data_IF_986280607406
#
_entry.id   IF_986280607406
#
_cell.length_a   1.000
_cell.length_b   1.000
_cell.length_c   1.000
_cell.angle_alpha   90.00
_cell.angle_beta   90.00
_cell.angle_gamma   90.00
#
_symmetry.space_group_name_H-M   'P 1'
#
loop_
_entity.id
_entity.type
_entity.pdbx_description
1 polymer ?
#
# COMPACT_ATOMS: atom_id res chain seq x y z
N UNK A 1 -21.74 -10.46 -36.38
CA UNK A 1 -21.27 -9.22 -35.63
C UNK A 1 -22.54 -8.01 -34.81
N UNK A 2 -22.92 -9.36 -33.66
CA UNK A 2 -24.19 -8.01 -32.66
C UNK A 2 -23.52 -8.67 -31.25
N UNK A 3 -22.97 -8.95 -31.17
CA UNK A 3 -22.31 -9.74 -29.29
C UNK A 3 -21.21 -8.80 -29.12
N UNK A 4 -20.44 -7.79 -29.58
CA UNK A 4 -19.68 -6.92 -29.21
C UNK A 4 -19.89 -6.09 -28.20
N UNK A 5 -21.48 -5.14 -28.33
CA UNK A 5 -21.75 -4.18 -28.04
C UNK A 5 -21.80 -4.20 -26.15
N UNK A 6 -21.90 -5.41 -25.80
CA UNK A 6 -22.34 -5.41 -24.25
C UNK A 6 -21.70 -5.95 -23.44
N UNK A 7 -20.13 -5.98 -23.53
CA UNK A 7 -19.16 -6.82 -22.64
C UNK A 7 -18.79 -6.00 -21.80
N UNK A 8 -18.76 -5.78 -20.24
CA UNK A 8 -18.16 -5.37 -19.19
C UNK A 8 -17.00 -5.95 -19.07
N UNK A 9 -15.91 -4.93 -18.44
CA UNK A 9 -14.69 -4.82 -18.11
C UNK A 9 -14.15 -4.45 -17.30
N UNK A 10 -13.71 -5.80 -15.96
CA UNK A 10 -13.34 -5.30 -14.84
C UNK A 10 -11.90 -5.82 -14.35
N UNK A 11 -10.99 -4.71 -14.22
CA UNK A 11 -9.55 -5.25 -13.50
C UNK A 11 -9.55 -5.45 -11.85
N UNK A 12 -9.17 -6.76 -11.60
CA UNK A 12 -9.50 -6.43 -10.36
C UNK A 12 -7.40 -6.47 -9.81
N UNK A 13 -7.61 -6.33 -8.52
CA UNK A 13 -6.37 -6.06 -8.22
C UNK A 13 -6.35 -5.64 -6.05
N UNK A 14 -5.73 -6.16 -5.84
CA UNK A 14 -5.74 -6.11 -4.14
C UNK A 14 -5.43 -3.87 -4.08
N UNK A 15 -6.80 -3.55 -3.43
CA UNK A 15 -6.64 -2.39 -3.03
C UNK A 15 -5.82 -1.47 -1.64
N UNK A 16 -5.25 -2.91 -0.55
CA UNK A 16 -4.75 -2.25 0.40
C UNK A 16 -3.10 -0.89 0.70
N UNK A 17 -3.40 -0.61 -0.75
CA UNK A 17 -1.61 0.65 -0.61
C UNK A 17 -1.90 1.69 -1.40
N UNK A 18 -1.62 2.50 -1.15
CA UNK A 18 -1.65 4.06 -1.46
C UNK A 18 -1.25 3.61 -3.05
N UNK A 19 -0.50 2.93 -3.18
CA UNK A 19 -0.36 2.36 -5.04
C UNK A 19 -1.40 2.03 -5.60
N UNK A 20 -2.45 1.65 -4.69
CA UNK A 20 -3.90 1.22 -5.81
C UNK A 20 -4.61 2.67 -6.47
N UNK A 21 -4.55 3.29 -5.28
CA UNK A 21 -4.97 4.81 -6.08
C UNK A 21 -4.64 5.18 -6.89
N UNK A 22 -2.99 5.45 -7.37
CA UNK A 22 -2.45 5.13 -8.20
C UNK A 22 -3.17 4.82 -10.41
N UNK A 23 -3.18 3.40 -9.82
CA UNK A 23 -4.07 2.46 -10.68
C UNK A 23 -5.64 2.79 -10.85
N UNK A 24 -6.19 3.06 -9.82
CA UNK A 24 -7.66 3.49 -9.74
C UNK A 24 -7.38 4.70 -10.11
N UNK A 25 -7.02 5.57 -10.24
CA UNK A 25 -6.99 6.94 -10.80
C UNK A 25 -6.39 7.00 -12.69
N UNK A 26 -5.21 6.16 -12.39
CA UNK A 26 -5.17 6.10 -14.50
C UNK A 26 -6.42 5.20 -14.93
N UNK A 27 -7.20 4.13 -14.11
CA UNK A 27 -7.50 3.52 -14.92
C UNK A 27 -9.38 4.52 -14.96
N UNK A 28 -9.54 5.03 -13.62
CA UNK A 28 -11.00 5.81 -14.20
C UNK A 28 -10.53 7.15 -15.00
N UNK A 29 -9.31 7.37 -14.83
CA UNK A 29 -8.86 8.35 -15.86
C UNK A 29 -9.07 8.40 -17.19
N UNK A 30 -8.51 7.19 -17.27
CA UNK A 30 -8.14 6.82 -18.89
C UNK A 30 -9.35 5.97 -19.79
N UNK A 31 -10.05 5.25 -18.52
CA UNK A 31 -10.87 4.06 -19.33
C UNK A 31 -12.01 5.09 -19.56
N UNK A 32 -12.68 5.73 -19.49
CA UNK A 32 -13.77 6.57 -19.56
C UNK A 32 -15.14 5.73 -19.42
N UNK A 33 -15.06 5.03 -18.45
CA UNK A 33 -15.97 4.06 -17.94
C UNK A 33 -15.77 2.74 -18.87
N UNK A 34 -15.03 2.28 -19.69
CA UNK A 34 -15.46 0.91 -20.46
C UNK A 34 -14.40 -0.19 -19.71
N UNK A 35 -13.80 0.39 -18.33
CA UNK A 35 -12.86 -0.28 -17.12
C UNK A 35 -13.18 0.03 -16.12
N UNK A 36 -13.82 -0.74 -15.11
CA UNK A 36 -14.27 -0.99 -13.94
C UNK A 36 -13.10 -1.84 -13.24
N UNK A 37 -12.85 -0.73 -11.94
CA UNK A 37 -11.74 -1.67 -11.03
C UNK A 37 -12.99 -1.84 -10.15
N UNK A 38 -11.96 -3.68 -9.09
CA UNK A 38 -12.70 -4.06 -8.29
C UNK A 38 -11.69 -4.51 -7.34
N UNK A 39 -12.07 -4.57 -6.12
CA UNK A 39 -10.91 -5.54 -5.88
C UNK A 39 -10.87 -7.23 -6.04
N UNK A 40 -9.52 -7.71 -5.57
CA UNK A 40 -9.51 -8.69 -5.42
C UNK A 40 -10.02 -9.96 -4.73
N UNK A 41 -10.33 -9.24 -3.65
CA UNK A 41 -11.03 -9.79 -2.87
C UNK A 41 -12.48 -9.54 -2.85
N UNK A 42 -13.00 -9.15 -3.47
CA UNK A 42 -14.36 -8.40 -3.49
C UNK A 42 -14.98 -10.22 -3.85
N UNK A 43 -16.69 -10.00 -3.19
CA UNK A 43 -17.44 -11.26 -3.20
C UNK A 43 -17.57 -11.63 -4.65
N UNK A 44 -17.99 -11.12 -5.22
CA UNK A 44 -18.10 -11.20 -7.10
C UNK A 44 -16.67 -11.64 -7.61
N UNK A 45 -15.46 -10.93 -7.47
CA UNK A 45 -14.21 -11.37 -7.84
C UNK A 45 -13.94 -12.98 -7.61
N UNK A 46 -14.01 -12.82 -6.56
CA UNK A 46 -13.82 -14.21 -6.21
C UNK A 46 -14.45 -15.10 -6.64
N UNK A 47 -15.49 -15.09 -6.84
CA UNK A 47 -16.60 -16.33 -7.79
C UNK A 47 -16.23 -16.11 -8.92
N UNK A 48 -16.02 -14.92 -9.81
CA UNK A 48 -15.01 -15.06 -11.15
C UNK A 48 -14.08 -15.74 -11.47
N UNK A 49 -13.03 -16.12 -10.20
CA UNK A 49 -11.70 -16.25 -10.25
C UNK A 49 -12.16 -17.98 -9.91
N UNK A 50 -12.81 -18.32 -9.17
CA UNK A 50 -12.83 -19.71 -9.08
C UNK A 50 -13.47 -20.34 -10.01
N UNK A 51 -14.66 -19.64 -10.75
CA UNK A 51 -15.17 -20.42 -12.15
C UNK A 51 -14.31 -20.61 -13.25
N UNK A 52 -13.19 -19.48 -12.93
CA UNK A 52 -12.17 -19.66 -14.06
C UNK A 52 -11.11 -19.97 -14.14
N UNK A 53 -10.13 -20.36 -12.90
CA UNK A 53 -9.29 -21.12 -12.57
C UNK A 53 -8.96 -22.04 -11.64
N UNK A 54 -10.31 -22.23 -11.32
CA UNK A 54 -10.67 -23.52 -10.55
C UNK A 54 -10.22 -23.04 -8.76
N UNK A 55 -10.43 -23.82 -7.60
CA UNK A 55 -10.44 -23.88 -6.17
C UNK A 55 -9.43 -23.11 -5.77
N UNK A 56 -8.24 -23.21 -6.70
CA UNK A 56 -6.59 -22.36 -6.19
C UNK A 56 -6.63 -22.01 -7.11
N UNK A 57 -7.25 -20.16 -6.81
CA UNK A 57 -7.02 -19.11 -8.32
C UNK A 57 -5.69 -18.50 -8.10
N UNK A 58 -4.89 -18.50 -9.20
CA UNK A 58 -3.45 -17.46 -8.67
C UNK A 58 -3.63 -16.05 -7.89
N UNK A 59 -3.36 -15.97 -7.27
CA UNK A 59 -3.30 -14.58 -6.43
C UNK A 59 -2.07 -13.33 -6.82
N UNK A 60 -3.14 -12.91 -7.81
CA UNK A 60 -2.22 -11.68 -9.18
C UNK A 60 -3.86 -10.84 -9.87
N UNK A 61 -3.11 -9.46 -10.00
CA UNK A 61 -4.36 -8.87 -10.62
C UNK A 61 -4.94 -9.07 -12.07
N UNK A 62 -6.36 -9.29 -12.14
CA UNK A 62 -6.88 -10.14 -12.72
C UNK A 62 -7.67 -9.55 -13.79
N UNK A 63 -7.73 -9.45 -15.21
CA UNK A 63 -8.62 -8.77 -16.14
C UNK A 63 -9.72 -9.76 -16.25
N UNK A 64 -11.09 -9.36 -16.13
CA UNK A 64 -12.23 -9.92 -16.66
C UNK A 64 -12.95 -9.50 -17.71
N UNK A 65 -13.50 -9.93 -18.60
CA UNK A 65 -14.97 -9.90 -19.22
C UNK A 65 -15.84 -10.62 -18.73
N UNK A 66 -16.94 -9.79 -18.96
CA UNK A 66 -18.03 -10.08 -18.18
C UNK A 66 -19.17 -10.18 -19.54
N UNK A 67 -20.32 -10.97 -19.13
CA UNK A 67 -21.55 -10.71 -20.21
C UNK A 67 -22.23 -9.20 -19.91
N UNK A 68 -22.97 -9.14 -20.44
CA UNK A 68 -23.89 -7.51 -19.55
C UNK A 68 -25.07 -8.65 -19.37
N UNK A 69 -25.55 -7.25 -18.20
CA UNK A 69 -27.02 -8.37 -17.75
C UNK A 69 -27.97 -7.67 -18.60
N UNK A 70 -28.45 -9.50 -18.76
CA UNK A 70 -29.78 -9.35 -19.25
C UNK A 70 -31.01 -9.39 -18.16
N UNK A 71 -31.81 -8.37 -18.42
CA UNK A 71 -33.14 -8.33 -16.91
C UNK A 71 -32.71 -7.90 -15.67
N UNK A 72 -34.17 -7.45 -14.73
CA UNK A 72 -34.46 -7.10 -13.78
C UNK A 72 -33.56 -7.79 -12.64
N UNK A 73 -32.26 -8.35 -12.85
CA UNK A 73 -31.66 -9.70 -11.87
C UNK A 73 -30.64 -7.92 -11.37
N UNK A 74 -29.99 -7.67 -10.30
CA UNK A 74 -28.90 -6.85 -9.78
C UNK A 74 -27.89 -7.78 -10.48
N UNK A 75 -26.81 -6.64 -10.09
CA UNK A 75 -25.24 -7.43 -11.00
C UNK A 75 -24.00 -8.39 -10.48
N UNK A 76 -24.38 -9.33 -9.68
CA UNK A 76 -24.53 -10.41 -9.37
C UNK A 76 -24.76 -11.29 -10.00
N UNK A 77 -25.29 -11.30 -11.44
CA UNK A 77 -25.75 -12.72 -12.36
C UNK A 77 -24.93 -12.76 -13.82
N UNK A 78 -23.96 -11.87 -13.60
CA UNK A 78 -23.10 -11.60 -14.91
C UNK A 78 -21.74 -12.73 -14.93
N UNK A 79 -21.60 -13.46 -16.19
CA UNK A 79 -21.19 -14.54 -17.02
C UNK A 79 -19.49 -14.23 -17.08
N UNK A 80 -18.82 -14.88 -16.48
CA UNK A 80 -17.56 -14.48 -17.05
C UNK A 80 -17.19 -15.23 -19.03
N UNK A 81 -17.31 -14.60 -19.41
CA UNK A 81 -16.78 -14.52 -20.56
C UNK A 81 -15.06 -14.82 -20.82
N UNK A 82 -14.62 -13.99 -20.48
CA UNK A 82 -13.03 -14.50 -20.06
C UNK A 82 -12.10 -13.89 -18.40
N UNK A 83 -10.80 -14.91 -18.40
CA UNK A 83 -10.40 -14.06 -17.61
C UNK A 83 -8.20 -14.33 -17.92
N UNK A 84 -8.14 -13.17 -17.61
CA UNK A 84 -6.67 -13.57 -17.93
C UNK A 84 -5.66 -12.38 -16.79
N UNK A 85 -4.37 -13.02 -17.10
CA UNK A 85 -3.35 -12.60 -15.19
C UNK A 85 -2.35 -12.24 -16.16
N UNK A 86 -1.43 -11.35 -15.38
CA UNK A 86 -0.24 -11.31 -16.00
C UNK A 86 0.11 -10.74 -17.77
N UNK A 87 1.12 -11.47 -18.02
CA UNK A 87 1.42 -10.70 -19.18
C UNK A 87 0.20 -11.17 -20.17
N UNK A 88 -0.86 -12.33 -20.04
CA UNK A 88 -1.98 -12.60 -20.93
C UNK A 88 -2.97 -11.61 -20.53
N UNK A 89 -2.79 -10.38 -19.91
CA UNK A 89 -4.17 -9.34 -20.24
C UNK A 89 -3.62 -8.18 -21.24
N UNK A 90 -2.34 -8.78 -21.83
CA UNK A 90 -2.00 -7.13 -22.46
C UNK A 90 -3.02 -7.47 -23.70
N UNK A 91 -2.90 -8.25 -24.49
CA UNK A 91 -3.79 -8.34 -25.94
C UNK A 91 -5.51 -7.61 -25.36
N UNK A 92 -6.17 -8.72 -24.53
CA UNK A 92 -7.11 -8.05 -24.02
C UNK A 92 -8.12 -7.00 -23.59
N UNK A 93 -6.58 -6.30 -22.82
CA UNK A 93 -6.91 -4.95 -22.34
C UNK A 93 -6.75 -3.61 -23.41
N UNK A 94 -5.44 -4.15 -24.52
CA UNK A 94 -5.29 -3.35 -25.66
C UNK A 94 -6.72 -3.31 -26.25
N UNK A 95 -7.48 -4.47 -26.38
CA UNK A 95 -8.96 -5.00 -26.34
C UNK A 95 -9.57 -3.83 -26.31
N UNK A 96 -9.80 -3.81 -25.03
CA UNK A 96 -11.39 -3.09 -23.91
C UNK A 96 -10.72 -1.76 -24.09
N UNK A 97 -9.89 -0.96 -24.10
CA UNK A 97 -9.25 0.56 -24.12
C UNK A 97 -9.17 1.11 -25.34
N UNK A 98 -8.71 0.04 -26.22
CA UNK A 98 -7.75 0.79 -27.34
C UNK A 98 -6.46 0.75 -27.10
N UNK A 99 -5.14 0.98 -27.89
CA UNK A 99 -3.50 0.50 -27.90
C UNK A 99 -2.97 1.91 -26.65
N UNK A 100 -3.49 3.17 -26.63
CA UNK A 100 -2.77 4.24 -26.28
C UNK A 100 -2.93 4.12 -24.52
N UNK A 101 -4.52 3.88 -24.09
CA UNK A 101 -4.75 3.97 -22.76
C UNK A 101 -4.27 2.17 -22.24
N UNK A 102 -4.51 1.40 -22.64
CA UNK A 102 -3.84 -0.02 -22.57
C UNK A 102 -1.86 0.12 -22.28
N UNK A 103 -1.57 0.84 -23.18
CA UNK A 103 -0.29 1.06 -22.38
C UNK A 103 -0.18 1.81 -21.31
N UNK A 104 -0.87 2.72 -20.60
CA UNK A 104 -0.55 3.59 -19.56
C UNK A 104 -1.24 2.42 -18.85
N UNK A 105 -1.85 1.69 -18.79
CA UNK A 105 -2.15 0.58 -17.18
C UNK A 105 -1.34 -0.34 -17.39
N UNK A 106 -1.00 -1.29 -18.36
CA UNK A 106 0.35 -1.87 -18.37
C UNK A 106 1.97 -1.15 -17.89
N UNK A 107 1.97 0.27 -18.19
CA UNK A 107 2.86 0.79 -17.50
C UNK A 107 3.01 1.34 -16.05
N UNK A 108 1.86 1.48 -15.64
CA UNK A 108 1.60 0.96 -13.82
C UNK A 108 1.69 0.41 -13.35
N UNK A 109 0.91 -1.32 -13.96
CA UNK A 109 1.12 -2.35 -12.95
C UNK A 109 2.87 -2.71 -13.43
N UNK A 110 3.21 -2.64 -14.50
CA UNK A 110 4.73 -3.09 -14.86
C UNK A 110 5.79 -2.55 -13.64
N UNK A 111 5.77 -0.67 -13.29
CA UNK A 111 6.01 0.09 -12.70
C UNK A 111 6.11 -0.48 -11.08
N UNK A 112 4.41 -1.14 -10.95
CA UNK A 112 4.15 -1.72 -8.96
C UNK A 112 4.89 -3.31 -9.31
N UNK A 113 4.77 -3.80 -10.09
CA UNK A 113 5.92 -5.25 -9.58
C UNK A 113 7.30 -5.24 -10.02
N UNK A 114 7.88 -4.07 -10.43
CA UNK A 114 9.85 -3.90 -10.18
C UNK A 114 9.25 -3.50 -9.02
N UNK A 115 8.68 -2.36 -8.34
CA UNK A 115 9.01 -1.98 -7.30
C UNK A 115 8.64 -2.63 -5.86
N UNK A 116 7.29 -3.36 -5.99
CA UNK A 116 7.11 -4.96 -4.98
C UNK A 116 8.86 -5.56 -5.57
N UNK A 117 9.37 -5.78 -6.18
CA UNK A 117 10.76 -6.42 -6.44
C UNK A 117 12.07 -5.98 -6.07
N UNK A 118 11.42 -5.17 -5.08
CA UNK A 118 12.91 -3.92 -4.79
C UNK A 118 13.64 -3.03 -5.80
N UNK A 119 13.23 -3.26 -7.18
CA UNK A 119 14.24 -2.58 -8.14
C UNK A 119 13.91 -0.59 -8.07
N UNK A 120 15.50 -0.35 -7.53
CA UNK A 120 15.73 1.27 -7.64
C UNK A 120 15.47 2.22 -8.76
N UNK A 121 15.20 1.97 -9.52
CA UNK A 121 14.73 2.58 -10.98
C UNK A 121 13.38 2.67 -10.59
N UNK A 122 12.77 2.17 -9.89
CA UNK A 122 11.21 1.73 -9.82
C UNK A 122 10.56 2.69 -8.98
N UNK A 123 11.55 3.38 -8.05
CA UNK A 123 11.40 3.89 -7.03
C UNK A 123 11.18 5.57 -7.10
N UNK A 124 10.35 6.18 -6.47
CA UNK A 124 10.31 7.92 -6.76
C UNK A 124 11.04 8.04 -5.77
N UNK A 125 11.96 9.13 -6.18
CA UNK A 125 13.09 9.50 -5.20
C UNK A 125 14.49 9.02 -5.74
N UNK A 126 15.15 7.39 -6.15
CA UNK A 126 16.30 6.77 -6.57
C UNK A 126 17.03 8.11 -7.42
N UNK A 127 18.35 8.59 -7.85
CA UNK A 127 18.93 9.24 -8.55
C UNK A 127 18.42 8.25 -9.96
N UNK A 128 17.88 9.09 -10.79
CA UNK A 128 17.75 8.00 -12.04
C UNK A 128 16.10 7.55 -12.24
N UNK A 129 15.21 8.02 -10.71
CA UNK A 129 13.64 7.54 -10.86
C UNK A 129 12.71 8.99 -12.35
N UNK A 130 13.63 9.55 -12.66
CA UNK A 130 13.37 10.05 -13.94
C UNK A 130 13.55 9.50 -15.36
N UNK A 131 14.71 8.45 -15.41
CA UNK A 131 15.28 8.08 -16.43
C UNK A 131 14.04 7.37 -17.44
N UNK A 132 13.48 7.83 -18.13
CA UNK A 132 13.01 7.33 -19.38
C UNK A 132 13.89 6.52 -19.85
N UNK A 133 13.21 5.19 -20.02
CA UNK A 133 13.68 3.58 -20.72
C UNK A 133 14.42 4.54 -21.51
N UNK A 134 15.87 4.71 -21.46
CA UNK A 134 16.89 5.01 -22.65
C UNK A 134 16.30 4.54 -24.10
N UNK A 135 16.10 5.14 -24.77
CA UNK A 135 16.05 4.47 -26.62
C UNK A 135 17.26 4.15 -26.85
N UNK A 136 18.51 4.25 -26.57
CA UNK A 136 19.28 2.77 -26.65
C UNK A 136 19.39 1.58 -26.53
N UNK A 137 18.65 1.03 -25.47
CA UNK A 137 18.32 -0.34 -24.89
C UNK A 137 16.68 -0.34 -25.74
N UNK A 138 15.73 -0.19 -26.24
CA UNK A 138 14.83 -0.18 -27.06
C UNK A 138 15.00 -0.43 -28.11
N UNK A 139 16.14 -0.07 -28.84
CA UNK A 139 16.82 -0.77 -30.12
C UNK A 139 17.17 -1.84 -30.14
N UNK A 140 18.08 -2.37 -29.72
CA UNK A 140 18.52 -3.81 -29.48
C UNK A 140 17.81 -4.77 -29.38
N UNK A 141 16.12 -4.93 -29.08
CA UNK A 141 15.09 -5.49 -29.72
C UNK A 141 13.90 -5.40 -30.49
N UNK A 142 14.38 -4.90 -31.49
CA UNK A 142 13.91 -4.81 -33.18
C UNK A 142 12.88 -5.95 -33.67
N UNK A 143 11.89 -6.49 -32.57
CA UNK A 143 11.14 -7.49 -33.19
C UNK A 143 10.02 -7.42 -33.07
N UNK A 144 8.97 -6.74 -33.58
CA UNK A 144 7.49 -6.35 -32.96
C UNK A 144 6.96 -7.07 -31.80
N UNK A 145 6.33 -6.89 -31.16
CA UNK A 145 5.15 -7.40 -30.20
C UNK A 145 5.89 -8.23 -28.74
N UNK A 146 6.99 -8.36 -28.61
CA UNK A 146 7.96 -8.52 -27.57
C UNK A 146 7.77 -8.10 -26.14
N UNK A 147 8.01 -6.13 -26.43
CA UNK A 147 8.40 -5.67 -25.13
C UNK A 147 7.74 -5.67 -23.83
N UNK A 148 5.76 -6.38 -24.25
CA UNK A 148 4.89 -6.38 -23.41
C UNK A 148 5.35 -7.98 -22.76
N UNK A 149 5.82 -8.80 -23.35
CA UNK A 149 5.57 -10.20 -22.59
C UNK A 149 6.98 -10.73 -21.24
N UNK A 150 8.23 -9.80 -21.72
CA UNK A 150 9.53 -9.97 -20.82
C UNK A 150 9.28 -9.39 -18.95
N UNK A 151 8.42 -8.52 -18.90
CA UNK A 151 8.30 -7.85 -17.90
C UNK A 151 7.44 -8.72 -16.84
N UNK A 152 6.94 -9.90 -17.28
CA UNK A 152 6.04 -10.42 -16.25
C UNK A 152 6.07 -12.42 -16.33
N UNK A 153 7.53 -12.58 -16.49
CA UNK A 153 8.19 -14.20 -16.50
C UNK A 153 8.55 -14.16 -14.79
N UNK A 154 7.64 -14.39 -14.25
CA UNK A 154 7.88 -14.88 -12.93
C UNK A 154 6.12 -15.00 -12.27
N UNK A 155 5.88 -16.57 -12.66
CA UNK A 155 4.32 -16.92 -11.86
C UNK A 155 4.07 -17.32 -10.55
N UNK A 156 5.10 -16.67 -9.58
CA UNK A 156 4.57 -16.75 -8.35
C UNK A 156 4.91 -15.39 -7.52
N UNK A 157 4.09 -14.51 -7.05
CA UNK A 157 3.90 -13.26 -6.34
C UNK A 157 3.11 -13.51 -5.05
N UNK A 158 3.94 -13.46 -4.18
CA UNK A 158 2.85 -13.17 -3.31
C UNK A 158 2.05 -11.74 -2.71
N UNK A 159 1.10 -11.68 -2.64
CA UNK A 159 0.45 -10.32 -2.40
C UNK A 159 1.27 -9.20 -2.56
N UNK A 160 1.13 -7.81 -3.39
CA UNK A 160 2.37 -6.81 -3.57
C UNK A 160 2.71 -6.18 -2.54
N UNK A 161 1.65 -5.94 -1.97
CA UNK A 161 2.35 -6.16 -0.56
C UNK A 161 2.89 -6.39 0.36
N UNK A 162 2.84 -7.44 0.96
CA UNK A 162 3.99 -8.50 1.63
C UNK A 162 5.36 -8.37 1.10
N UNK A 163 4.99 -8.22 -0.25
CA UNK A 163 6.53 -8.23 -0.89
C UNK A 163 7.62 -7.01 -1.41
N UNK A 164 6.79 -5.98 -1.21
CA UNK A 164 7.03 -4.57 -0.91
C UNK A 164 7.69 -4.42 0.18
N UNK A 165 6.68 -4.58 1.47
CA UNK A 165 7.20 -4.45 2.68
C UNK A 165 8.79 -5.14 3.17
N UNK A 166 8.71 -6.45 2.59
CA UNK A 166 10.56 -7.27 2.90
C UNK A 166 11.43 -6.96 1.62
N UNK A 167 10.69 -6.03 0.69
CA UNK A 167 11.66 -5.48 -0.16
C UNK A 167 12.30 -4.18 0.66
N UNK A 168 11.23 -2.97 0.90
CA UNK A 168 11.57 -1.76 1.53
C UNK A 168 12.42 -2.09 3.01
N UNK A 169 12.58 -3.12 3.91
CA UNK A 169 13.50 -3.33 4.60
C UNK A 169 15.04 -3.86 4.51
N UNK A 170 14.91 -4.51 3.14
CA UNK A 170 16.21 -5.13 2.95
C UNK A 170 16.48 -4.01 1.89
N UNK A 171 15.80 -2.57 1.18
CA UNK A 171 16.64 -1.67 0.73
C UNK A 171 16.90 -0.92 1.60
N UNK A 172 16.03 -0.12 2.61
CA UNK A 172 16.55 0.59 3.72
C UNK A 172 17.65 -0.19 4.47
N UNK A 173 17.75 -1.57 4.80
CA UNK A 173 18.95 -2.06 5.61
C UNK A 173 19.99 -1.30 4.55
N UNK A 174 20.34 -1.92 3.30
CA UNK A 174 21.17 -1.88 2.81
C UNK A 174 21.86 -0.54 2.59
N UNK A 175 20.76 0.83 1.89
CA UNK A 175 21.49 1.99 2.40
C UNK A 175 21.67 2.73 3.37
N UNK A 176 21.28 2.09 4.61
CA UNK A 176 21.91 2.69 5.92
C UNK A 176 23.24 1.80 5.84
N UNK A 177 23.71 0.72 5.62
CA UNK A 177 25.12 0.18 5.65
C UNK A 177 25.80 1.20 4.77
N UNK A 178 25.21 1.66 3.80
CA UNK A 178 26.31 2.58 2.62
C UNK A 178 26.14 4.20 3.17
N UNK A 179 25.33 3.73 4.46
CA UNK A 179 25.49 5.72 4.63
C UNK A 179 24.35 6.72 3.64
N UNK A 180 23.57 5.85 3.20
CA UNK A 180 22.72 6.72 1.62
C UNK A 180 21.47 6.51 2.05
N UNK A 181 20.38 6.43 3.43
CA UNK A 181 19.62 6.36 3.89
C UNK A 181 19.07 7.57 3.85
N UNK A 182 17.88 8.03 3.27
CA UNK A 182 16.95 9.15 3.32
C UNK A 182 17.03 9.98 4.62
N UNK A 183 17.41 11.04 4.71
CA UNK A 183 17.38 11.78 6.19
C UNK A 183 16.60 13.08 6.12
N UNK A 184 16.03 13.60 5.58
CA UNK A 184 15.23 14.83 5.59
C UNK A 184 13.57 14.02 4.98
N UNK A 185 12.14 14.77 5.80
CA UNK A 185 11.21 14.47 5.88
C UNK A 185 10.59 14.89 4.05
N UNK A 186 11.24 15.27 3.29
CA UNK A 186 10.90 16.01 1.56
C UNK A 186 11.41 14.54 1.23
N UNK A 187 12.92 14.29 1.16
CA UNK A 187 13.48 12.95 0.72
C UNK A 187 12.58 11.64 1.14
N UNK A 188 12.67 11.44 2.52
CA UNK A 188 11.67 9.98 2.87
C UNK A 188 9.49 9.98 2.14
N UNK A 189 9.50 11.67 1.99
CA UNK A 189 8.09 11.34 1.82
C UNK A 189 7.89 11.36 0.05
N UNK A 190 8.61 11.61 -0.81
CA UNK A 190 8.71 11.07 -1.92
C UNK A 190 8.63 9.57 -2.14
N UNK A 191 9.20 8.85 -1.09
CA UNK A 191 9.11 7.25 -0.76
C UNK A 191 7.48 6.92 -1.03
N UNK A 192 7.47 5.84 -1.57
CA UNK A 192 5.77 4.97 -0.81
C UNK A 192 5.68 4.34 0.39
N UNK A 193 4.90 4.41 1.06
CA UNK A 193 4.31 4.11 2.71
C UNK A 193 5.54 2.52 3.38
N UNK A 194 5.36 1.89 2.46
CA UNK A 194 6.09 0.68 3.20
C UNK A 194 7.65 1.12 2.94
N UNK A 195 8.50 2.14 2.13
CA UNK A 195 9.54 2.29 2.12
C UNK A 195 9.60 3.38 2.83
N UNK A 196 8.51 4.58 3.01
CA UNK A 196 8.90 5.43 3.83
C UNK A 196 9.35 4.61 5.72
N UNK A 197 8.08 3.65 6.21
CA UNK A 197 8.79 2.99 7.59
C UNK A 197 9.82 2.28 7.53
N UNK A 198 10.13 1.59 6.46
CA UNK A 198 12.01 0.98 6.73
C UNK A 198 12.21 1.92 6.45
N UNK A 199 12.82 3.12 5.62
CA UNK A 199 13.87 4.36 6.41
C UNK A 199 13.50 4.68 7.78
N UNK A 200 12.12 5.05 8.18
CA UNK A 200 12.42 5.31 9.76
C UNK A 200 12.83 4.42 10.60
N UNK A 201 12.69 3.31 10.58
CA UNK A 201 12.94 1.72 11.37
C UNK A 201 14.31 1.59 11.10
N UNK A 202 14.81 1.58 9.88
CA UNK A 202 16.48 2.32 9.59
C UNK A 202 17.11 3.05 10.22
N UNK A 203 16.61 4.40 10.52
CA UNK A 203 17.23 5.59 10.88
C UNK A 203 17.85 5.99 12.30
N UNK A 204 18.43 6.72 12.71
CA UNK A 204 18.85 7.20 13.80
C UNK A 204 17.74 7.55 14.98
N UNK A 205 17.60 7.63 16.39
CA UNK A 205 16.94 8.23 17.08
C UNK A 205 17.01 10.12 16.56
N UNK A 206 17.70 10.55 16.22
CA UNK A 206 17.40 12.00 15.82
C UNK A 206 16.98 12.39 14.85
N UNK A 207 17.00 11.35 13.52
CA UNK A 207 16.68 11.46 12.18
C UNK A 207 15.04 11.28 12.74
N UNK A 208 14.80 9.78 13.44
CA UNK A 208 13.24 9.59 13.41
C UNK A 208 12.49 10.82 14.42
N UNK A 209 13.17 11.67 14.93
CA UNK A 209 12.60 12.72 16.13
C UNK A 209 12.36 13.40 14.53
N UNK A 210 13.59 13.77 14.16
CA UNK A 210 13.01 15.25 12.97
C UNK A 210 11.94 14.83 12.12
N UNK A 211 12.10 13.45 11.65
CA UNK A 211 10.92 13.28 10.52
C UNK A 211 9.20 13.63 11.04
N UNK A 212 9.57 13.23 12.61
CA UNK A 212 8.32 13.08 12.71
C UNK A 212 8.08 14.57 13.20
N UNK A 213 8.77 15.76 13.52
CA UNK A 213 8.83 16.81 13.93
C UNK A 213 8.42 17.72 12.92
N UNK A 214 8.87 17.48 11.33
CA UNK A 214 8.48 17.66 10.24
C UNK A 214 7.19 17.33 10.15
N UNK A 215 6.84 16.17 10.17
CA UNK A 215 5.32 15.46 9.61
C UNK A 215 4.24 16.43 10.31
N UNK A 216 4.75 16.58 11.56
CA UNK A 216 3.79 17.48 12.46
C UNK A 216 3.51 18.66 11.99
N UNK A 217 4.90 19.63 11.70
CA UNK A 217 4.81 21.02 11.26
C UNK A 217 4.04 20.85 9.76
N UNK A 218 3.93 20.03 8.43
CA UNK A 218 3.43 19.95 7.59
C UNK A 218 1.57 19.65 7.66
N UNK A 219 1.61 19.15 8.53
CA UNK A 219 0.05 18.51 9.09
C UNK A 219 -0.47 19.60 9.33
N UNK A 220 0.34 20.57 10.38
CA UNK A 220 -0.45 22.09 10.68
C UNK A 220 -0.61 23.09 9.72
N UNK A 221 0.31 23.00 8.62
CA UNK A 221 0.58 23.79 7.96
C UNK A 221 -0.41 23.47 6.56
N UNK A 222 -0.76 22.42 6.55
CA UNK A 222 -2.19 22.12 5.88
C UNK A 222 -3.54 22.68 6.24
N UNK A 223 -3.74 23.57 7.46
CA UNK A 223 -4.65 23.39 7.70
C UNK A 223 -4.93 25.03 8.32
N UNK A 224 -5.85 26.03 7.74
CA UNK A 224 -6.31 27.17 8.07
C UNK A 224 -6.39 27.43 8.95
N UNK A 225 -7.59 26.83 10.28
CA UNK A 225 -8.34 26.58 11.88
C UNK A 225 -7.89 25.59 11.88
N UNK A 226 -7.71 25.54 13.34
CA UNK A 226 -7.54 24.75 14.59
C UNK A 226 -8.20 25.08 15.72
N UNK A 227 -8.74 24.29 16.32
CA UNK A 227 -9.45 24.57 17.49
C UNK A 227 -8.75 24.55 18.45
N UNK A 228 -8.77 25.15 19.82
CA UNK A 228 -7.82 25.01 21.12
C UNK A 228 -6.91 23.33 21.45
N UNK A 229 -8.53 22.27 21.37
CA UNK A 229 -8.16 20.97 21.84
C UNK A 229 -6.58 20.75 20.49
N UNK A 230 -7.55 20.98 19.17
CA UNK A 230 -6.50 20.46 18.40
C UNK A 230 -4.53 21.04 18.15
N UNK A 231 -5.21 22.20 18.64
CA UNK A 231 -3.60 22.87 19.17
C UNK A 231 -2.74 22.10 20.41
N UNK A 232 -3.56 22.23 20.96
CA UNK A 232 -2.95 20.95 22.37
C UNK A 232 -2.49 19.66 22.08
N UNK A 233 -3.07 19.09 21.58
CA UNK A 233 -2.63 17.76 21.27
C UNK A 233 -1.69 18.27 19.76
N UNK A 234 -1.51 18.90 19.21
CA UNK A 234 -0.72 18.77 18.31
C UNK A 234 0.67 19.83 19.08
N UNK A 235 0.94 20.25 20.08
CA UNK A 235 2.11 20.80 20.80
C UNK A 235 2.74 19.96 21.47
N UNK A 236 2.10 18.71 22.70
CA UNK A 236 2.09 17.13 22.86
C UNK A 236 3.29 16.52 21.71
N UNK A 237 2.17 16.10 21.02
CA UNK A 237 2.54 15.15 19.63
C UNK A 237 4.02 15.82 19.33
N UNK A 238 4.52 17.09 19.17
CA UNK A 238 5.79 17.97 18.52
C UNK A 238 6.61 17.84 20.27
N UNK A 239 6.53 17.69 21.09
CA UNK A 239 6.69 17.80 22.47
C UNK A 239 7.35 15.99 22.62
N UNK A 240 6.77 15.20 22.32
CA UNK A 240 7.41 13.44 22.65
C UNK A 240 7.97 13.54 20.94
N UNK A 241 7.63 13.74 19.71
CA UNK A 241 8.17 13.52 18.79
C UNK A 241 9.44 14.29 18.46
N UNK A 242 9.56 15.14 19.17
CA UNK A 242 10.93 16.15 19.08
C UNK A 242 11.99 15.84 20.04
N UNK A 243 11.69 14.75 20.57
CA UNK A 243 12.82 14.40 21.93
C UNK A 243 13.63 12.55 21.42
N UNK A 244 14.54 12.81 20.58
CA UNK A 244 15.39 11.74 20.58
C UNK A 244 15.21 10.80 21.20
N UNK A 245 15.58 10.71 22.17
CA UNK A 245 15.31 9.31 23.33
C UNK A 245 14.19 8.55 23.77
N UNK A 246 12.76 9.44 23.16
CA UNK A 246 11.81 8.84 22.91
C UNK A 246 11.68 7.37 21.92
N UNK A 247 12.68 7.48 20.81
CA UNK A 247 12.96 6.68 20.17
C UNK A 247 14.05 5.64 20.36
N UNK A 248 14.50 5.33 21.48
CA UNK A 248 15.51 4.75 21.82
C UNK A 248 14.86 3.57 22.24
N UNK A 249 14.55 2.38 21.60
CA UNK A 249 14.15 1.04 22.71
C UNK A 249 14.73 0.18 23.67
N UNK A 250 14.09 0.18 24.50
CA UNK A 250 14.47 -0.47 25.83
C UNK A 250 14.94 -1.92 25.73
N UNK A 251 16.22 -2.34 26.09
CA UNK A 251 16.49 -4.24 25.69
C UNK A 251 15.15 -4.56 26.32
N UNK A 252 15.09 -5.59 25.72
CA UNK A 252 14.00 -6.73 25.94
C UNK A 252 12.48 -6.32 25.91
N UNK A 253 12.43 -5.11 26.02
CA UNK A 253 10.96 -4.48 25.70
C UNK A 253 10.08 -5.01 24.50
N UNK A 254 8.78 -4.77 24.53
CA UNK A 254 8.09 -4.89 23.79
C UNK A 254 7.26 -3.63 23.21
N UNK A 255 8.06 -2.65 22.72
CA UNK A 255 7.30 -0.67 22.68
C UNK A 255 7.82 -0.05 23.46
N UNK A 256 7.68 0.92 23.73
CA UNK A 256 8.43 2.30 24.42
C UNK A 256 8.19 1.99 25.70
N UNK A 257 9.69 2.38 26.30
CA UNK A 257 9.37 2.22 28.13
C UNK A 257 8.64 2.94 28.59
N UNK A 258 8.21 3.01 30.27
CA UNK A 258 7.38 3.46 30.85
C UNK A 258 8.55 4.73 31.24
N UNK A 259 7.98 6.07 31.82
CA UNK A 259 6.26 6.58 31.50
C UNK A 259 5.85 7.02 30.16
N UNK A 260 6.61 6.86 28.93
CA UNK A 260 6.83 7.24 27.68
C UNK A 260 5.06 6.60 27.27
N UNK A 261 5.25 5.28 27.15
CA UNK A 261 4.16 4.50 26.87
C UNK A 261 2.53 5.09 27.34
N UNK A 262 2.45 5.15 28.78
CA UNK A 262 1.60 5.98 29.16
C UNK A 262 1.02 7.44 28.42
N UNK A 263 2.15 8.06 27.86
CA UNK A 263 1.66 9.26 27.20
C UNK A 263 1.57 8.76 25.97
N UNK A 264 1.99 8.12 25.17
CA UNK A 264 1.59 7.61 24.17
C UNK A 264 0.40 7.55 23.90
N UNK A 265 -0.11 6.78 24.39
CA UNK A 265 -1.72 6.06 24.83
C UNK A 265 -2.68 7.50 24.86
N UNK A 266 -2.13 8.18 26.05
CA UNK A 266 -3.01 9.63 26.50
C UNK A 266 -3.13 10.39 24.57
N UNK A 267 -1.98 10.74 24.51
CA UNK A 267 -1.52 11.41 23.30
C UNK A 267 -2.84 10.69 22.01
N UNK A 268 -2.68 9.30 21.71
CA UNK A 268 -3.54 8.43 20.60
C UNK A 268 -4.58 9.02 20.96
N UNK A 269 -5.44 8.70 22.05
CA UNK A 269 -6.99 9.26 22.52
C UNK A 269 -7.42 10.82 22.63
N UNK A 270 -5.89 11.21 22.85
CA UNK A 270 -6.90 12.69 22.91
C UNK A 270 -6.79 13.37 21.34
N UNK A 271 -6.15 12.54 20.83
CA UNK A 271 -5.63 12.96 19.21
C UNK A 271 -7.20 12.51 18.14
N UNK A 272 -8.14 11.17 19.21
CA UNK A 272 -9.17 11.20 18.08
C UNK A 272 -10.26 11.27 18.76
N UNK A 273 -9.82 12.11 19.99
CA UNK A 273 -11.26 12.82 20.48
C UNK A 273 -11.25 14.16 19.85
N UNK A 274 -9.80 14.92 19.37
CA UNK A 274 -9.86 16.06 18.90
C UNK A 274 -10.07 16.09 17.11
N UNK A 275 -9.61 15.14 16.36
CA UNK A 275 -9.65 15.16 15.19
C UNK A 275 -10.50 14.01 14.58
N UNK A 276 -10.64 13.12 15.30
CA UNK A 276 -11.42 11.84 14.61
C UNK A 276 -10.50 10.95 14.31
N UNK A 277 -10.82 9.50 14.46
CA UNK A 277 -9.84 8.34 14.23
C UNK A 277 -8.70 8.01 12.89
N UNK A 278 -9.45 8.67 11.76
CA UNK A 278 -8.83 8.81 10.33
C UNK A 278 -7.77 9.94 10.24
N UNK A 279 -7.98 11.19 10.82
CA UNK A 279 -6.81 12.12 11.14
C UNK A 279 -6.23 11.64 11.83
N UNK A 280 -6.36 11.59 12.87
CA UNK A 280 -5.65 10.84 14.19
C UNK A 280 -4.70 9.98 13.21
N UNK A 281 -5.02 9.05 12.86
CA UNK A 281 -4.00 8.32 12.01
C UNK A 281 -3.16 8.62 11.03
N UNK A 282 -3.02 9.45 10.12
CA UNK A 282 -2.80 10.41 9.36
C UNK A 282 -1.62 11.32 9.76
N UNK A 283 -1.83 11.93 11.05
CA UNK A 283 -1.08 12.50 11.98
C UNK A 283 -0.43 11.58 12.85
N UNK A 284 0.04 10.57 13.33
CA UNK A 284 0.34 10.29 14.41
C UNK A 284 0.89 8.74 14.07
N UNK A 285 -0.13 7.73 13.65
CA UNK A 285 0.63 6.45 12.43
C UNK A 285 1.03 6.65 10.80
N UNK A 286 1.00 7.75 10.36
CA UNK A 286 1.72 7.47 9.30
C UNK A 286 2.57 8.95 8.43
N UNK A 287 3.88 8.05 8.19
CA UNK A 287 4.82 9.12 7.87
C UNK A 287 4.24 9.52 6.64
N UNK A 288 3.72 10.66 6.52
CA UNK A 288 3.74 11.23 5.19
C UNK A 288 2.35 11.95 4.71
N UNK A 289 2.03 12.23 3.82
CA UNK A 289 0.76 12.93 3.35
C UNK A 289 -0.60 12.14 2.95
N UNK A 290 -0.12 10.82 2.44
CA UNK A 290 -1.31 9.54 2.16
C UNK A 290 -1.39 8.72 3.15
N UNK A 291 -1.53 8.79 4.28
CA UNK A 291 -2.22 7.82 5.80
C UNK A 291 -3.44 7.75 5.47
N UNK A 292 -3.97 6.77 4.92
CA UNK A 292 -5.05 5.94 5.09
C UNK A 292 -5.03 5.17 6.05
N UNK A 293 -5.95 4.50 7.12
CA UNK A 293 -5.70 3.47 8.02
C UNK A 293 -6.09 2.49 7.33
N UNK A 294 -5.52 0.98 7.87
CA UNK A 294 -5.73 0.01 7.05
C UNK A 294 -7.25 -0.46 7.46
N UNK A 295 -7.80 -0.70 6.37
CA UNK A 295 -8.91 -1.19 6.10
C UNK A 295 -9.33 -2.42 5.85
N UNK A 296 -9.86 -3.18 6.57
CA UNK A 296 -10.34 -5.13 6.34
C UNK A 296 -11.07 -5.39 5.60
N UNK A 297 -10.10 -6.27 5.02
CA UNK A 297 -10.80 -7.26 3.91
C UNK A 297 -9.84 -8.85 3.42
N UNK A 298 -10.40 -9.75 4.30
CA UNK A 298 -10.49 -11.11 3.51
C UNK A 298 -9.88 -11.83 4.73
N UNK A 299 -9.53 -13.20 4.11
CA UNK A 299 -9.57 -14.67 4.93
C UNK A 299 -7.90 -14.67 3.90
N UNK A 300 -7.19 -16.04 4.61
CA UNK A 300 -5.74 -16.67 4.72
C UNK A 300 -5.21 -17.25 3.55
N UNK A 301 -4.00 -17.36 3.35
CA UNK A 301 -3.30 -18.19 2.72
C UNK A 301 -1.51 -18.68 3.23
N UNK A 302 -1.06 -19.54 3.07
CA UNK A 302 -0.32 -20.46 3.65
C UNK A 302 0.88 -20.44 4.10
N UNK A 303 1.52 -18.70 4.83
CA UNK A 303 2.74 -18.48 4.96
C UNK A 303 2.08 -17.46 6.19
N UNK A 304 2.55 -17.35 7.13
CA UNK A 304 2.54 -16.37 8.57
C UNK A 304 2.37 -14.95 7.84
N UNK A 305 1.40 -14.15 7.62
CA UNK A 305 1.53 -13.04 7.14
C UNK A 305 2.50 -12.50 8.61
N UNK A 306 3.10 -10.75 7.78
CA UNK A 306 3.46 -9.70 9.02
C UNK A 306 1.90 -9.17 9.55
N UNK A 307 2.24 -8.89 11.05
CA UNK A 307 1.09 -8.46 11.97
C UNK A 307 1.04 -7.18 11.59
N UNK A 308 -0.05 -6.75 11.34
CA UNK A 308 -0.42 -5.08 10.35
C UNK A 308 -0.88 -3.77 11.56
N UNK A 309 -0.64 -4.26 13.16
CA UNK A 309 -1.37 -3.30 14.01
C UNK A 309 -0.31 -3.59 15.75
N UNK A 310 -0.80 -2.23 16.41
CA UNK A 310 -0.50 -2.99 17.77
C UNK A 310 -1.68 -3.22 18.86
N UNK A 311 -1.71 -4.37 19.36
CA UNK A 311 -2.66 -4.43 20.51
C UNK A 311 -2.58 -3.19 21.29
N UNK A 312 -1.44 -2.88 21.84
CA UNK A 312 -1.60 -1.69 22.63
C UNK A 312 -1.97 -0.28 22.45
N UNK A 313 -1.37 -0.07 21.23
CA UNK A 313 -1.87 1.48 20.52
C UNK A 313 -2.75 1.12 19.18
N UNK A 314 -3.91 0.62 19.27
CA UNK A 314 -4.78 0.27 17.82
C UNK A 314 -5.23 1.19 16.87
N UNK A 315 -4.45 1.48 15.88
CA UNK A 315 -5.24 2.68 14.94
C UNK A 315 -6.10 1.78 13.68
N UNK A 316 -6.89 0.60 14.04
CA UNK A 316 -8.15 0.40 13.36
C UNK A 316 -8.86 1.03 13.42
N UNK A 317 -9.78 0.77 11.91
CA UNK A 317 -10.96 1.57 11.53
C UNK A 317 -12.20 0.58 12.26
N UNK A 318 -12.41 -0.69 11.82
CA UNK A 318 -13.24 -1.51 12.20
C UNK A 318 -13.23 -1.86 13.51
N UNK A 319 -12.90 -1.55 14.58
CA UNK A 319 -12.71 -1.45 16.34
C UNK A 319 -11.12 -1.95 16.66
N UNK A 320 -10.87 -3.15 17.15
CA UNK A 320 -9.75 -3.04 18.05
C UNK A 320 -8.87 -4.29 17.13
N UNK A 321 -7.60 -4.00 17.51
CA UNK A 321 -6.85 -4.61 17.01
C UNK A 321 -7.36 -6.35 17.37
N UNK A 322 -6.68 -7.40 16.75
CA UNK A 322 -6.93 -8.38 17.59
C UNK A 322 -5.48 -8.79 17.65
N UNK A 323 -4.71 -10.35 18.83
CA UNK A 323 -4.09 -10.51 18.93
C UNK A 323 -3.34 -11.31 18.04
N UNK A 324 -2.13 -11.23 17.55
CA UNK A 324 -1.39 -12.26 16.26
C UNK A 324 -1.63 -13.81 16.58
N UNK A 325 -1.40 -14.07 18.23
CA UNK A 325 -0.98 -15.26 18.54
C UNK A 325 -0.93 -16.30 18.00
N UNK A 326 0.74 -15.91 17.30
CA UNK A 326 1.23 -17.13 16.44
C UNK A 326 0.69 -17.36 15.02
N UNK A 327 -0.35 -16.39 14.70
CA UNK A 327 -0.94 -15.98 12.85
C UNK A 327 -0.21 -15.09 12.47
N UNK A 328 0.35 -14.38 12.84
CA UNK A 328 1.23 -13.34 12.29
C UNK A 328 2.74 -12.75 13.02
N UNK A 329 3.67 -12.53 11.85
CA UNK A 329 4.89 -12.44 12.56
C UNK A 329 5.10 -11.06 13.06
N UNK A 330 5.49 -11.20 14.29
CA UNK A 330 5.95 -9.59 15.25
C UNK A 330 6.72 -8.48 14.10
N UNK A 331 6.52 -7.32 14.28
CA UNK A 331 7.27 -6.23 13.56
C UNK A 331 7.28 -5.13 14.64
N UNK A 332 8.82 -5.51 14.62
CA UNK A 332 8.75 -4.74 16.27
C UNK A 332 9.25 -2.89 14.96
N UNK A 333 8.56 -2.13 16.23
CA UNK A 333 8.76 -0.63 15.91
C UNK A 333 7.93 -0.15 14.53
N UNK A 334 7.13 -0.75 14.31
CA UNK A 334 6.30 -0.41 12.70
C UNK A 334 4.94 0.16 12.86
N UNK A 335 4.09 -0.33 14.49
CA UNK A 335 2.79 0.58 14.32
C UNK A 335 2.78 1.33 16.08
N UNK A 336 1.43 1.61 16.05
CA UNK A 336 0.85 2.93 16.50
C UNK A 336 1.82 4.02 16.44
N UNK A 337 1.47 4.80 17.53
CA UNK A 337 1.94 6.56 17.48
C UNK A 337 3.53 6.47 17.42
N UNK A 338 3.69 7.33 16.23
CA UNK A 338 5.20 7.29 16.11
C UNK A 338 5.64 5.97 15.47
N UNK A 339 5.69 5.18 15.41
CA UNK A 339 5.63 3.68 14.73
C UNK A 339 6.36 3.30 16.07
N UNK A 340 6.25 3.38 17.43
CA UNK A 340 7.08 3.26 18.67
C UNK A 340 6.57 2.02 19.17
N UNK A 341 5.62 1.40 18.49
CA UNK A 341 4.72 -0.06 18.99
C UNK A 341 5.52 -1.27 18.14
N UNK A 342 5.13 -2.19 18.74
CA UNK A 342 5.42 -3.65 17.99
C UNK A 342 4.13 -4.24 17.14
N UNK A 343 4.67 -4.34 16.00
CA UNK A 343 2.94 -4.96 15.02
C UNK A 343 2.72 -5.95 15.66
N UNK A 344 2.00 -6.38 16.79
CA UNK A 344 1.45 -7.93 17.13
C UNK A 344 0.06 -8.30 16.65
N UNK A 345 -1.04 -7.63 16.19
CA UNK A 345 -2.11 -8.33 15.96
C UNK A 345 -2.33 -7.73 14.18
N UNK A 346 -3.73 -8.08 14.34
CA UNK A 346 -4.49 -7.70 13.28
C UNK A 346 -5.78 -7.09 13.63
N UNK A 347 -5.98 -5.87 12.57
CA UNK A 347 -7.44 -5.02 12.39
C UNK A 347 -8.29 -6.01 12.23
N UNK A 348 -9.89 -6.02 12.68
CA UNK A 348 -10.68 -6.52 12.48
C UNK A 348 -10.93 -6.63 10.38
N UNK A 349 -11.25 -7.28 10.41
CA UNK A 349 -11.96 -7.87 8.65
C UNK A 349 -10.31 -7.62 7.99
N UNK A 350 -9.36 -7.58 8.50
CA UNK A 350 -8.13 -8.07 7.99
C UNK A 350 -7.80 -9.62 7.95
N UNK A 351 -7.36 -10.54 6.92
CA UNK A 351 -6.39 -11.40 7.20
C UNK A 351 -5.21 -11.40 7.50
N UNK A 352 -5.00 -12.34 8.60
CA UNK A 352 -4.07 -12.48 8.69
C UNK A 352 -3.65 -14.33 9.43
#
# INVERSE_FOLDING_TARGET
MAEERTAHWVLAFDDDCGTCREISAAVQTESRGRLRVAPLRSPEVERWRTQRFGAEPPWAPTLFRLSAASGTRGETDRTVLGAWTGPRMAVPLMRALGPRPARRVLYALGRLRRRAAGKEDALPGAPGGRAAVSRARFLRYTGGAAVAAALVLTGRTPAFAEQEEASAHRWAARRAAEGKLPQTYAEVTAYPPAYRKAVHAASTPQVRARLWSDHLKAFEQARTELSPAQRAVLADARTIAGEPSNFVRAEGSTGPAQPLRGRLLELHRDAVDAYGAEQAYAMLASLGPDGTPPQGGGEVHVAIPDCGCSVRDPYCVLGRCEAGNGRCRVIVDDCGTFYAFDCDGGCPGIPW
#
